data_IF_644541947796
#
_entry.id   IF_644541947796
#
_cell.length_a   1.000
_cell.length_b   1.000
_cell.length_c   1.000
_cell.angle_alpha   90.00
_cell.angle_beta   90.00
_cell.angle_gamma   90.00
#
_symmetry.space_group_name_H-M   'P 1'
#
loop_
_entity.id
_entity.type
_entity.pdbx_description
1 polymer ?
#
# COMPACT_ATOMS: atom_id res chain seq x y z
N UNK A 1 -27.07 20.82 8.66
CA UNK A 1 -25.99 21.01 7.61
C UNK A 1 -26.15 20.05 6.82
N UNK A 2 -26.31 19.92 5.80
CA UNK A 2 -26.52 18.68 4.99
C UNK A 2 -25.16 17.77 4.43
N UNK A 3 -24.66 16.76 4.67
CA UNK A 3 -23.81 15.89 3.88
C UNK A 3 -24.47 15.96 2.29
N UNK A 4 -23.54 16.03 1.36
CA UNK A 4 -24.27 16.00 0.12
C UNK A 4 -22.70 15.91 -0.60
N UNK A 5 -22.45 15.27 -2.23
CA UNK A 5 -23.51 13.71 -2.43
C UNK A 5 -21.71 12.57 -1.91
N UNK A 6 -22.34 11.71 -1.41
CA UNK A 6 -21.14 10.28 -1.39
C UNK A 6 -20.28 10.07 -2.78
N UNK A 7 -19.04 10.42 -2.36
CA UNK A 7 -18.02 10.17 -3.60
C UNK A 7 -17.90 8.76 -3.49
N UNK A 8 -18.84 7.80 -4.74
CA UNK A 8 -18.24 6.52 -4.97
C UNK A 8 -17.23 6.74 -6.29
N UNK A 9 -15.96 6.16 -5.78
CA UNK A 9 -14.98 5.94 -6.56
C UNK A 9 -15.75 4.96 -8.00
N UNK A 10 -17.13 4.30 -7.48
CA UNK A 10 -17.59 3.45 -8.63
C UNK A 10 -18.10 4.25 -9.95
N UNK A 11 -18.42 5.30 -9.80
CA UNK A 11 -19.14 6.27 -10.93
C UNK A 11 -18.30 6.57 -11.90
N UNK A 12 -16.67 6.83 -11.18
CA UNK A 12 -15.53 7.47 -12.32
C UNK A 12 -14.82 6.18 -13.15
N UNK A 13 -14.63 4.93 -12.38
CA UNK A 13 -14.01 3.88 -12.92
C UNK A 13 -14.41 3.07 -13.16
N UNK A 14 -16.07 2.71 -13.30
CA UNK A 14 -16.76 1.34 -13.81
C UNK A 14 -16.36 0.79 -14.74
N UNK A 15 -15.29 1.06 -15.63
CA UNK A 15 -14.91 0.65 -16.90
C UNK A 15 -13.43 -0.81 -16.66
N UNK A 16 -12.96 -0.25 -15.47
CA UNK A 16 -11.86 -1.55 -14.95
C UNK A 16 -12.66 -2.79 -14.72
N UNK A 17 -13.03 -3.35 -15.78
CA UNK A 17 -13.63 -4.45 -15.87
C UNK A 17 -12.03 -5.80 -15.16
N UNK A 18 -11.80 -5.50 -14.54
CA UNK A 18 -10.85 -6.29 -13.73
C UNK A 18 -11.20 -8.18 -13.51
N UNK A 19 -10.55 -9.08 -14.11
CA UNK A 19 -10.88 -10.58 -14.23
C UNK A 19 -10.67 -10.71 -12.11
N UNK A 20 -11.80 -11.69 -12.33
CA UNK A 20 -11.59 -12.30 -10.61
C UNK A 20 -10.09 -12.43 -9.81
N UNK A 21 -9.20 -12.06 -10.81
CA UNK A 21 -8.13 -12.24 -9.14
C UNK A 21 -7.46 -11.03 -8.90
N UNK A 22 -8.27 -10.68 -7.85
CA UNK A 22 -8.12 -9.34 -7.23
C UNK A 22 -7.06 -9.44 -5.80
N UNK A 23 -5.61 -8.52 -6.32
CA UNK A 23 -5.04 -8.44 -5.20
C UNK A 23 -5.16 -6.82 -4.45
N UNK A 24 -5.09 -7.13 -3.14
CA UNK A 24 -5.60 -5.59 -2.98
C UNK A 24 -4.30 -5.02 -2.94
N UNK A 25 -4.31 -3.37 -2.82
CA UNK A 25 -3.48 -2.68 -2.87
C UNK A 25 -3.02 -2.37 -4.12
N UNK A 26 -3.13 -2.96 -5.60
CA UNK A 26 -2.45 -3.21 -6.79
C UNK A 26 -3.60 -2.25 -7.38
N UNK A 27 -3.14 -1.72 -8.81
CA UNK A 27 -3.99 -1.21 -9.68
C UNK A 27 -4.53 0.22 -8.86
N UNK A 28 -3.85 1.21 -8.51
CA UNK A 28 -4.49 2.67 -7.95
C UNK A 28 -4.94 3.48 -9.27
N UNK A 29 -5.74 4.16 -9.02
CA UNK A 29 -5.76 4.59 -10.57
C UNK A 29 -6.02 5.99 -10.40
N UNK A 30 -5.31 6.62 -9.60
CA UNK A 30 -4.99 8.00 -9.12
C UNK A 30 -3.47 8.22 -10.49
N UNK A 31 -3.84 8.96 -11.25
CA UNK A 31 -2.78 9.82 -12.02
C UNK A 31 -1.88 10.50 -10.68
N UNK A 32 -0.54 10.12 -10.54
CA UNK A 32 0.23 10.94 -9.66
C UNK A 32 0.84 11.93 -9.90
N UNK A 33 0.89 12.49 -11.22
CA UNK A 33 1.28 13.55 -12.11
C UNK A 33 2.56 14.52 -11.40
N UNK A 34 3.95 13.97 -12.23
CA UNK A 34 4.90 15.28 -11.55
C UNK A 34 4.29 16.71 -11.13
N UNK A 35 4.20 17.14 -10.68
CA UNK A 35 3.01 18.72 -10.63
C UNK A 35 4.17 19.85 -11.07
N UNK A 36 3.87 20.25 -11.99
CA UNK A 36 4.43 22.01 -12.14
C UNK A 36 3.11 22.93 -12.00
N UNK A 37 3.26 24.20 -11.06
CA UNK A 37 2.49 25.59 -11.52
C UNK A 37 1.69 26.09 -10.59
N UNK A 38 1.05 25.21 -9.74
CA UNK A 38 -0.37 25.86 -8.62
C UNK A 38 0.27 25.66 -7.09
N UNK A 39 0.43 26.61 -5.72
CA UNK A 39 0.50 26.41 -4.49
C UNK A 39 -0.18 25.14 -4.09
N UNK A 40 0.18 24.87 -2.88
CA UNK A 40 -0.35 23.97 -2.19
C UNK A 40 -1.92 24.43 -1.36
N UNK A 41 -1.90 25.45 -1.24
CA UNK A 41 -3.07 26.09 -0.23
C UNK A 41 -4.40 26.18 -1.48
N UNK A 42 -3.73 26.64 -2.73
CA UNK A 42 -4.64 27.33 -3.82
C UNK A 42 -5.10 25.11 -3.77
N UNK A 43 -4.45 24.36 -3.93
CA UNK A 43 -5.00 23.11 -4.22
C UNK A 43 -5.77 22.59 -3.37
N UNK A 44 -5.23 22.83 -2.07
CA UNK A 44 -6.30 22.23 -0.64
C UNK A 44 -7.67 22.90 -0.78
N UNK A 45 -7.95 24.70 -1.00
CA UNK A 45 -9.03 24.70 -1.35
C UNK A 45 -9.90 24.80 -2.52
N UNK A 46 -8.97 24.03 -3.41
CA UNK A 46 -10.09 23.77 -4.57
C UNK A 46 -11.31 22.94 -4.32
N UNK A 47 -12.40 23.48 -4.73
CA UNK A 47 -13.70 22.73 -4.90
C UNK A 47 -14.19 21.32 -5.55
N UNK A 48 -12.78 20.53 -6.21
CA UNK A 48 -12.69 19.61 -6.66
C UNK A 48 -11.81 18.49 -5.42
N UNK A 49 -10.92 19.25 -4.55
CA UNK A 49 -10.19 18.60 -3.94
C UNK A 49 -11.29 17.84 -2.40
N UNK A 50 -11.02 16.53 -2.39
CA UNK A 50 -10.99 15.46 -1.30
C UNK A 50 -10.12 15.08 -0.74
N UNK A 51 -10.31 14.76 0.67
CA UNK A 51 -9.64 14.59 1.79
C UNK A 51 -9.82 12.92 2.41
N UNK A 52 -8.77 12.09 2.50
CA UNK A 52 -9.33 11.15 3.54
C UNK A 52 -8.53 11.10 4.84
N UNK A 53 -9.27 11.10 6.01
CA UNK A 53 -8.73 11.37 7.01
C UNK A 53 -8.28 10.09 7.59
N UNK A 54 -6.85 10.07 8.18
CA UNK A 54 -6.31 9.46 9.00
C UNK A 54 -6.20 9.54 10.33
N UNK A 55 -6.08 8.92 11.28
CA UNK A 55 -5.47 9.10 13.27
C UNK A 55 -4.79 7.71 13.24
N UNK A 56 -3.63 7.98 13.94
CA UNK A 56 -2.58 7.09 14.25
C UNK A 56 -2.87 5.97 12.95
N UNK A 57 -3.07 6.75 11.81
CA UNK A 57 -2.93 5.54 10.85
C UNK A 57 -3.75 4.54 10.63
N UNK A 58 -5.33 5.13 11.03
CA UNK A 58 -6.46 4.08 11.25
C UNK A 58 -7.54 5.15 10.14
N UNK A 59 -7.34 4.69 8.90
CA UNK A 59 -8.62 5.48 7.67
C UNK A 59 -9.99 5.94 8.52
N UNK A 60 -10.49 7.12 8.39
CA UNK A 60 -11.77 7.19 8.90
C UNK A 60 -13.07 6.26 7.78
N UNK A 61 -13.22 5.44 8.75
CA UNK A 61 -14.47 4.60 8.14
C UNK A 61 -16.34 4.81 8.45
N UNK A 62 -17.14 4.71 7.84
CA UNK A 62 -18.41 4.53 8.00
C UNK A 62 -18.71 3.16 7.86
N UNK A 63 -19.25 2.83 8.80
CA UNK A 63 -19.61 1.10 8.72
C UNK A 63 -20.80 0.43 8.76
N UNK A 64 -21.92 1.68 8.42
CA UNK A 64 -23.31 1.61 7.71
C UNK A 64 -22.96 1.56 5.89
N UNK A 65 -22.62 2.40 5.64
CA UNK A 65 -22.14 2.46 4.14
C UNK A 65 -20.92 1.41 3.70
N UNK A 66 -20.21 1.05 4.56
CA UNK A 66 -18.95 0.16 4.52
C UNK A 66 -17.85 0.92 2.76
N UNK A 67 -17.77 2.46 3.52
CA UNK A 67 -16.91 2.85 2.59
C UNK A 67 -16.13 3.93 3.41
N UNK A 68 -14.77 4.34 3.40
CA UNK A 68 -14.18 5.21 3.85
C UNK A 68 -14.83 6.63 3.68
N UNK A 69 -14.68 7.34 4.56
CA UNK A 69 -15.07 8.63 4.62
C UNK A 69 -14.46 9.61 3.99
N UNK A 70 -14.79 10.02 2.63
CA UNK A 70 -13.97 11.50 1.90
C UNK A 70 -14.60 12.73 2.27
N UNK A 71 -13.91 13.50 2.81
CA UNK A 71 -14.20 14.69 3.09
C UNK A 71 -13.89 16.29 1.93
N UNK A 72 -14.46 17.24 1.99
CA UNK A 72 -14.45 18.58 0.86
C UNK A 72 -13.21 19.70 1.80
N UNK A 73 -12.61 20.29 1.54
CA UNK A 73 -12.04 21.53 2.15
C UNK A 73 -12.89 22.05 3.23
N UNK A 74 -14.26 22.76 2.37
CA UNK A 74 -15.10 23.43 2.89
C UNK A 74 -15.55 22.33 4.28
N UNK A 75 -15.57 21.10 4.60
CA UNK A 75 -15.52 20.73 5.93
C UNK A 75 -14.35 20.67 6.55
N UNK A 76 -13.41 20.29 6.12
CA UNK A 76 -12.05 20.34 7.16
C UNK A 76 -10.94 21.68 7.69
N UNK A 77 -11.59 22.08 6.56
CA UNK A 77 -10.70 23.95 6.40
C UNK A 77 -11.68 24.83 6.66
N UNK A 78 -11.04 26.27 7.67
CA UNK A 78 -11.07 27.57 7.73
C UNK A 78 -10.41 28.26 7.14
N UNK A 79 -10.55 29.05 6.65
CA UNK A 79 -9.58 30.58 6.38
C UNK A 79 -9.64 31.40 7.43
N UNK A 80 -10.86 31.31 7.85
CA UNK A 80 -11.06 32.31 8.94
C UNK A 80 -10.77 32.21 10.26
N UNK A 81 -10.73 30.38 10.94
CA UNK A 81 -10.01 29.98 12.28
C UNK A 81 -11.23 30.07 13.19
N UNK A 82 -12.63 29.47 12.64
CA UNK A 82 -13.33 29.25 13.67
C UNK A 82 -12.87 28.13 14.33
N UNK A 83 -13.34 28.08 15.25
CA UNK A 83 -13.33 26.76 16.46
C UNK A 83 -13.16 25.63 15.88
N UNK A 84 -14.48 25.00 14.78
CA UNK A 84 -14.90 24.23 14.30
C UNK A 84 -13.77 23.84 13.26
N UNK A 85 -12.53 24.06 12.79
CA UNK A 85 -11.91 24.00 11.26
C UNK A 85 -10.82 23.64 11.41
N UNK A 86 -10.15 23.04 11.03
CA UNK A 86 -8.43 23.04 10.93
C UNK A 86 -7.47 24.06 9.96
N UNK A 87 -6.26 24.47 10.59
CA UNK A 87 -5.23 24.49 9.75
C UNK A 87 -4.90 23.78 8.94
N UNK A 88 -4.04 24.37 7.62
CA UNK A 88 -2.91 23.55 6.80
C UNK A 88 -2.10 22.67 7.86
N UNK A 89 -1.37 23.93 8.54
CA UNK A 89 0.15 23.60 9.28
C UNK A 89 -0.50 22.56 10.44
N UNK A 90 -1.80 22.28 11.31
CA UNK A 90 -2.06 21.88 12.31
C UNK A 90 -2.55 19.83 11.55
N UNK A 91 -1.71 19.95 10.30
CA UNK A 91 -1.94 18.53 9.38
C UNK A 91 -0.79 17.97 9.16
N UNK A 92 -0.27 17.03 8.52
CA UNK A 92 0.40 16.44 7.63
C UNK A 92 -0.36 16.29 6.47
N UNK A 93 -0.34 16.96 5.18
CA UNK A 93 -1.29 16.68 3.85
C UNK A 93 -0.24 15.83 2.90
N UNK A 94 -0.80 14.88 2.60
CA UNK A 94 -0.27 13.92 1.75
C UNK A 94 -1.56 14.29 -0.30
N UNK A 95 -0.91 14.71 -1.06
CA UNK A 95 -1.15 14.14 -2.08
C UNK A 95 -1.52 12.80 -3.05
N UNK A 96 -2.53 12.24 -3.23
CA UNK A 96 -2.47 10.79 -3.46
C UNK A 96 -2.77 10.62 -5.10
N UNK A 97 -2.89 11.96 -5.83
CA UNK A 97 -3.24 11.93 -7.17
C UNK A 97 -4.84 12.57 -7.88
N UNK A 98 -4.87 12.62 -8.85
CA UNK A 98 -6.17 13.19 -9.97
C UNK A 98 -6.55 12.05 -10.14
N UNK A 99 -8.12 11.77 -9.93
CA UNK A 99 -8.77 11.14 -10.90
C UNK A 99 -9.15 10.90 -12.32
N UNK A 100 -8.05 11.54 -13.41
CA UNK A 100 -8.25 12.01 -14.25
C UNK A 100 -8.01 10.25 -15.44
N UNK A 101 -9.43 10.63 -16.46
CA UNK A 101 -9.44 9.57 -16.86
C UNK A 101 -8.54 10.01 -18.55
N UNK A 102 -7.78 10.84 -18.72
CA UNK A 102 -7.21 11.32 -19.95
C UNK A 102 -5.38 10.47 -19.56
N UNK A 103 -4.83 9.59 -19.97
CA UNK A 103 -3.48 9.94 -20.05
C UNK A 103 -3.03 10.45 -20.63
N UNK A 104 -2.74 11.23 -19.72
CA UNK A 104 -2.03 13.02 -20.43
C UNK A 104 -0.56 12.61 -20.68
N UNK A 105 -0.60 13.00 -22.32
CA UNK A 105 0.79 13.44 -22.77
C UNK A 105 1.80 13.40 -22.21
N UNK A 106 3.07 12.49 -22.29
CA UNK A 106 4.04 12.58 -21.43
C UNK A 106 5.31 13.39 -22.37
N UNK A 107 4.77 14.48 -23.06
CA UNK A 107 5.73 15.27 -23.97
C UNK A 107 6.78 16.13 -22.66
N UNK A 108 7.55 16.33 -22.65
CA UNK A 108 9.17 16.58 -21.98
C UNK A 108 8.55 17.92 -22.01
N UNK A 109 7.85 18.89 -21.04
CA UNK A 109 7.98 20.06 -20.51
C UNK A 109 9.38 20.96 -20.16
N UNK A 110 10.07 21.73 -21.14
CA UNK A 110 11.36 22.64 -21.18
C UNK A 110 11.52 22.67 -19.97
N UNK A 111 12.43 22.19 -19.59
CA UNK A 111 12.96 23.31 -17.74
C UNK A 111 13.78 24.32 -18.16
N UNK A 112 12.94 25.33 -17.86
CA UNK A 112 13.56 26.05 -17.23
C UNK A 112 14.49 26.45 -16.35
N UNK A 113 16.17 27.39 -16.42
CA UNK A 113 16.61 27.07 -15.52
C UNK A 113 15.83 27.37 -13.88
N UNK A 114 16.96 27.12 -12.71
CA UNK A 114 16.34 26.88 -11.81
C UNK A 114 16.78 27.92 -11.19
N UNK A 115 15.74 29.03 -11.14
CA UNK A 115 15.39 30.16 -9.95
C UNK A 115 15.76 29.77 -8.92
N UNK A 116 16.97 30.81 -8.41
CA UNK A 116 17.70 30.44 -6.73
C UNK A 116 16.20 30.00 -5.89
N UNK A 117 15.97 29.17 -5.29
CA UNK A 117 15.21 28.70 -4.29
C UNK A 117 15.76 29.64 -3.30
N UNK A 118 15.02 30.25 -2.30
CA UNK A 118 14.48 31.13 -0.95
C UNK A 118 13.87 29.69 0.00
N UNK A 119 14.78 30.20 1.25
CA UNK A 119 14.04 29.41 2.35
C UNK A 119 12.53 30.12 1.72
N UNK A 120 11.84 30.62 1.64
CA UNK A 120 10.14 31.32 1.91
C UNK A 120 9.31 30.56 0.61
N UNK A 121 10.26 29.95 -0.44
CA UNK A 121 9.60 28.78 -1.91
C UNK A 121 8.98 27.94 -1.38
N UNK A 122 9.03 26.74 0.16
CA UNK A 122 9.78 25.53 0.09
C UNK A 122 8.20 24.76 -0.18
N UNK A 123 6.67 25.43 0.26
CA UNK A 123 5.70 24.73 0.10
C UNK A 123 4.94 24.80 -1.60
N UNK A 124 5.82 25.19 -2.38
CA UNK A 124 5.04 25.18 -4.09
C UNK A 124 4.86 23.29 -4.86
N UNK A 125 3.79 23.14 -4.16
CA UNK A 125 2.86 21.84 -4.92
C UNK A 125 2.52 22.54 -6.10
N UNK A 126 2.41 21.99 -7.22
CA UNK A 126 1.84 22.86 -8.58
C UNK A 126 1.07 21.80 -9.28
N UNK A 127 -0.32 21.89 -9.94
CA UNK A 127 -1.12 20.94 -10.76
C UNK A 127 -0.51 21.30 -11.75
N UNK A 128 -0.06 20.15 -12.54
CA UNK A 128 0.45 20.15 -14.24
C UNK A 128 -0.47 20.73 -15.22
N UNK A 129 -2.14 20.67 -14.63
CA UNK A 129 -3.39 21.24 -15.35
C UNK A 129 -4.09 21.01 -14.10
N UNK A 130 -5.15 22.12 -14.28
CA UNK A 130 -7.00 22.12 -13.76
C UNK A 130 -7.09 20.61 -14.10
N UNK A 131 -7.99 20.19 -12.53
CA UNK A 131 -8.93 19.20 -12.69
C UNK A 131 -9.78 19.29 -13.99
N UNK A 132 -10.23 18.44 -14.77
CA UNK A 132 -11.35 18.73 -15.72
C UNK A 132 -13.17 18.76 -14.82
N UNK A 133 -13.95 19.20 -15.11
CA UNK A 133 -15.05 19.19 -14.61
C UNK A 133 -15.51 18.02 -13.72
N UNK A 134 -15.20 16.75 -14.11
CA UNK A 134 -15.41 15.67 -13.26
C UNK A 134 -14.15 15.04 -12.91
N UNK A 135 -13.20 15.63 -12.92
CA UNK A 135 -11.99 15.11 -11.67
C UNK A 135 -11.65 15.76 -10.70
N UNK A 136 -11.32 14.58 -9.35
CA UNK A 136 -11.06 14.84 -8.41
C UNK A 136 -9.47 15.14 -8.15
N UNK A 137 -9.30 16.21 -7.22
CA UNK A 137 -7.93 16.16 -6.73
C UNK A 137 -8.17 15.16 -5.56
N UNK A 138 -6.84 14.24 -4.42
CA UNK A 138 -7.28 13.30 -3.42
C UNK A 138 -5.86 13.50 -2.66
N UNK A 139 -6.40 13.58 -1.44
CA UNK A 139 -5.15 13.83 -0.66
C UNK A 139 -5.70 12.87 0.92
N UNK A 140 -4.54 12.63 1.35
CA UNK A 140 -4.59 11.42 2.82
C UNK A 140 -4.16 12.70 3.62
N UNK A 141 -5.06 13.04 4.71
CA UNK A 141 -4.53 13.93 5.75
C UNK A 141 -4.64 12.78 7.31
N UNK A 142 -3.80 13.66 7.88
CA UNK A 142 -3.51 13.53 9.30
C UNK A 142 -4.43 14.43 10.28
N UNK A 143 -5.16 13.86 11.08
CA UNK A 143 -6.10 14.57 11.76
C UNK A 143 -5.92 14.28 13.16
N UNK A 144 -5.41 15.54 13.92
CA UNK A 144 -5.21 15.75 15.29
C UNK A 144 -5.53 15.26 15.80
N UNK A 145 -5.56 14.55 17.56
CA UNK A 145 -6.34 14.23 18.35
C UNK A 145 -7.29 15.24 18.84
N UNK A 146 -7.68 16.59 18.73
CA UNK A 146 -8.49 17.41 19.30
C UNK A 146 -9.53 17.58 18.39
N UNK A 147 -9.36 17.02 16.90
CA UNK A 147 -10.47 17.06 15.79
C UNK A 147 -11.14 15.97 15.66
N UNK A 148 -10.39 14.78 15.80
CA UNK A 148 -10.83 13.74 15.85
C UNK A 148 -12.40 13.20 15.82
N UNK A 149 -12.64 13.42 17.43
CA UNK A 149 -14.30 12.82 17.79
C UNK A 149 -15.01 14.28 16.86
N UNK A 150 -15.03 14.71 15.92
CA UNK A 150 -15.54 16.32 14.95
C UNK A 150 -16.32 15.46 13.94
N UNK A 151 -15.19 14.41 13.04
CA UNK A 151 -15.35 13.71 11.66
C UNK A 151 -16.91 12.50 11.78
N UNK A 152 -17.44 12.17 10.89
CA UNK A 152 -18.61 11.57 11.43
C UNK A 152 -17.91 10.20 10.84
N UNK A 153 -17.96 9.18 11.40
CA UNK A 153 -17.31 7.51 11.06
C UNK A 153 -16.36 7.24 12.55
N UNK A 154 -15.97 5.93 12.12
CA UNK A 154 -14.81 5.28 13.01
C UNK A 154 -13.60 5.42 12.30
N UNK A 155 -12.35 5.48 13.23
CA UNK A 155 -11.19 5.04 12.78
C UNK A 155 -10.75 3.85 13.17
N UNK A 156 -10.66 3.33 11.83
CA UNK A 156 -10.29 1.68 12.14
C UNK A 156 -8.99 1.27 11.35
N UNK A 157 -8.28 0.12 11.01
CA UNK A 157 -6.98 0.02 10.65
C UNK A 157 -7.75 -0.40 9.60
N UNK A 158 -6.56 -0.38 8.52
CA UNK A 158 -7.16 -0.75 7.09
C UNK A 158 -6.90 -2.25 7.00
N UNK A 159 -6.19 -3.13 7.44
CA UNK A 159 -6.05 -4.67 7.40
C UNK A 159 -7.45 -4.90 7.50
N UNK A 160 -8.37 -5.30 8.74
CA UNK A 160 -9.58 -5.93 8.59
C UNK A 160 -10.98 -5.29 8.32
N UNK A 161 -10.61 -4.29 7.11
CA UNK A 161 -11.55 -3.42 6.38
C UNK A 161 -11.18 -3.68 4.83
N UNK A 162 -10.09 -4.69 4.64
CA UNK A 162 -9.89 -5.23 3.23
C UNK A 162 -11.15 -6.07 2.51
N UNK A 163 -11.55 -6.88 3.18
CA UNK A 163 -12.88 -7.53 2.86
C UNK A 163 -14.05 -6.82 2.32
N UNK A 164 -14.25 -5.79 2.93
CA UNK A 164 -15.18 -4.46 2.52
C UNK A 164 -14.92 -3.45 1.47
N UNK A 165 -13.74 -3.52 1.49
CA UNK A 165 -13.23 -2.25 0.20
C UNK A 165 -13.41 -3.05 -0.75
N UNK A 166 -13.19 -1.54 -1.95
CA UNK A 166 -13.38 -2.40 -3.19
C UNK A 166 -12.01 -2.43 -3.16
N UNK A 167 -11.29 -2.63 -4.47
CA UNK A 167 -9.33 -2.61 -5.01
C UNK A 167 -9.11 -1.44 -5.16
N UNK A 168 -10.16 -0.26 -5.47
CA UNK A 168 -9.62 0.89 -5.64
C UNK A 168 -9.45 1.28 -4.35
N UNK A 169 -10.64 1.41 -3.45
CA UNK A 169 -10.49 2.02 -2.27
C UNK A 169 -9.68 1.49 -1.22
N UNK A 170 -8.88 -0.10 -1.23
CA UNK A 170 -7.82 -0.21 -0.94
C UNK A 170 -6.47 -0.07 -1.37
N UNK A 171 -6.37 0.06 -2.52
CA UNK A 171 -5.02 1.03 -2.97
C UNK A 171 -5.05 2.06 -2.94
N UNK A 172 -6.09 3.14 -3.08
CA UNK A 172 -5.71 4.50 -2.42
C UNK A 172 -5.79 4.63 -0.86
N UNK A 173 -6.62 3.70 0.09
CA UNK A 173 -6.50 3.59 1.27
C UNK A 173 -5.02 3.48 1.54
N UNK A 174 -4.12 2.06 1.07
CA UNK A 174 -3.30 1.88 1.30
C UNK A 174 -2.16 3.04 0.76
N UNK A 175 -2.04 3.75 -0.39
CA UNK A 175 -1.05 4.65 -0.43
C UNK A 175 -1.25 5.84 0.63
N UNK A 176 -2.11 6.28 1.32
CA UNK A 176 -1.97 7.22 1.91
C UNK A 176 -1.84 6.76 3.56
N UNK A 177 -2.15 5.44 3.50
CA UNK A 177 -1.55 5.16 4.90
C UNK A 177 -0.12 4.72 4.77
N UNK A 178 0.55 4.48 3.60
CA UNK A 178 1.76 4.19 3.48
C UNK A 178 2.66 5.37 3.69
N UNK A 179 2.83 6.57 2.82
CA UNK A 179 3.11 7.98 2.97
C UNK A 179 2.94 8.55 4.41
N UNK A 180 1.75 8.37 4.80
CA UNK A 180 1.91 9.01 6.18
C UNK A 180 2.11 8.29 7.49
N UNK A 181 2.27 7.23 7.50
CA UNK A 181 3.69 6.08 8.06
C UNK A 181 5.22 6.97 7.96
N UNK A 182 4.97 6.95 6.60
CA UNK A 182 6.93 7.48 6.20
C UNK A 182 6.85 9.07 6.88
N UNK A 183 6.15 9.25 7.05
CA UNK A 183 5.62 10.89 7.19
C UNK A 183 6.41 11.70 8.91
N UNK A 184 5.59 10.48 9.59
CA UNK A 184 5.45 10.03 11.03
C UNK A 184 6.82 9.59 11.61
N UNK A 185 7.48 8.64 10.57
CA UNK A 185 8.86 8.39 10.93
C UNK A 185 10.20 9.51 10.65
N UNK A 186 9.81 10.34 9.71
CA UNK A 186 11.08 11.33 9.23
C UNK A 186 11.02 12.66 9.26
N UNK A 187 9.78 13.10 10.63
CA UNK A 187 9.71 14.16 10.98
C UNK A 187 11.45 15.00 11.47
N UNK A 188 12.66 13.97 11.72
CA UNK A 188 13.94 14.27 11.98
C UNK A 188 14.57 14.10 10.85
N UNK A 189 15.82 14.63 10.55
CA UNK A 189 16.95 14.41 9.73
C UNK A 189 17.59 13.32 10.27
N UNK A 190 17.72 11.90 9.58
CA UNK A 190 18.98 11.15 10.29
C UNK A 190 19.75 10.88 10.18
N UNK A 191 20.69 12.28 9.12
CA UNK A 191 21.61 12.38 9.42
C UNK A 191 22.51 13.53 10.35
N UNK A 192 21.48 14.30 11.04
CA UNK A 192 21.90 15.71 11.78
C UNK A 192 20.89 15.97 12.75
N UNK A 193 19.60 15.19 13.07
CA UNK A 193 18.99 15.01 14.15
C UNK A 193 17.60 16.68 13.96
N UNK A 194 18.17 17.64 13.06
CA UNK A 194 17.32 18.70 12.92
C UNK A 194 16.26 17.99 12.37
N UNK A 195 14.69 18.78 12.50
CA UNK A 195 13.74 19.24 11.99
C UNK A 195 13.74 18.90 10.17
N UNK A 196 12.62 18.37 9.68
CA UNK A 196 12.44 18.20 8.58
C UNK A 196 11.36 18.85 8.16
N UNK A 197 10.84 19.36 6.94
CA UNK A 197 9.71 20.09 6.44
C UNK A 197 9.28 18.96 5.24
N UNK A 198 7.74 18.80 4.69
CA UNK A 198 7.12 18.35 3.33
C UNK A 198 7.13 19.25 2.84
N UNK A 199 7.36 18.72 1.32
CA UNK A 199 7.46 19.54 -0.08
C UNK A 199 6.79 18.13 -0.95
N UNK A 200 6.14 19.23 -2.17
CA UNK A 200 5.90 18.04 -3.28
C UNK A 200 4.85 17.16 -3.06
N UNK A 201 3.46 17.75 -2.69
CA UNK A 201 2.81 16.87 -2.43
C UNK A 201 2.96 15.92 -1.03
N UNK A 202 3.77 15.77 -0.37
CA UNK A 202 4.19 14.63 0.99
C UNK A 202 4.57 13.75 0.17
N UNK A 203 5.49 13.45 -0.83
CA UNK A 203 6.06 12.78 -1.64
C UNK A 203 7.28 13.01 -0.92
N UNK A 204 8.22 14.16 -0.69
CA UNK A 204 9.66 14.34 -0.13
C UNK A 204 9.44 15.13 0.89
N UNK A 205 10.84 15.08 1.99
CA UNK A 205 11.19 16.07 3.27
C UNK A 205 12.49 16.47 2.66
N UNK A 206 12.49 17.60 3.62
CA UNK A 206 13.95 17.83 3.50
C UNK A 206 14.35 18.80 4.63
N UNK A 207 15.60 18.54 5.29
CA UNK A 207 16.17 18.90 6.39
C UNK A 207 16.12 20.03 6.47
N UNK A 208 15.64 21.25 7.57
CA UNK A 208 16.08 22.50 7.84
C UNK A 208 17.22 23.33 8.14
N UNK A 209 18.48 22.43 8.35
CA UNK A 209 19.57 22.51 8.65
C UNK A 209 20.58 22.65 7.48
N UNK A 210 20.81 20.58 7.05
CA UNK A 210 21.90 20.46 6.65
C UNK A 210 21.52 20.16 4.62
N UNK A 211 20.20 20.81 4.47
CA UNK A 211 19.36 20.45 3.40
C UNK A 211 19.72 19.05 2.55
N UNK A 212 19.91 18.04 3.38
CA UNK A 212 19.13 17.11 2.92
C UNK A 212 18.22 16.38 2.83
N UNK A 213 17.77 15.28 1.57
CA UNK A 213 16.27 15.33 1.24
C UNK A 213 16.31 13.85 1.18
N UNK A 214 15.16 13.24 1.71
CA UNK A 214 14.17 12.45 1.75
C UNK A 214 13.23 11.92 1.18
N UNK A 215 13.01 10.71 0.09
CA UNK A 215 12.32 10.34 -0.28
C UNK A 215 11.45 9.32 0.42
N UNK A 216 9.70 9.01 0.28
CA UNK A 216 8.88 7.39 0.88
C UNK A 216 10.58 6.41 0.41
N UNK A 217 9.92 5.67 1.59
CA UNK A 217 10.95 4.41 1.41
C UNK A 217 9.93 3.44 0.76
N UNK A 218 10.10 2.52 -0.06
CA UNK A 218 9.56 1.50 -0.48
C UNK A 218 10.54 -0.25 0.11
N UNK A 219 10.37 -0.82 0.77
CA UNK A 219 11.08 -2.19 1.65
C UNK A 219 10.59 -3.47 0.77
N UNK A 220 11.75 -3.34 -0.57
CA UNK A 220 11.57 -4.69 -1.26
C UNK A 220 11.72 -5.86 -0.51
N UNK A 221 10.42 -7.01 -0.76
CA UNK A 221 9.87 -8.01 -0.18
C UNK A 221 9.98 -9.25 -0.94
N UNK A 222 10.87 -10.26 -1.17
CA UNK A 222 10.90 -11.62 -2.17
C UNK A 222 9.83 -12.54 -1.70
N UNK A 223 8.53 -13.21 -2.08
CA UNK A 223 7.45 -13.64 -1.72
C UNK A 223 7.86 -14.72 -2.38
N UNK A 224 8.31 -16.08 -2.41
CA UNK A 224 8.41 -16.96 -3.40
C UNK A 224 7.40 -18.24 -2.87
N UNK A 225 7.23 -19.17 -4.12
CA UNK A 225 6.46 -20.37 -4.07
C UNK A 225 7.36 -21.34 -4.36
N UNK A 226 8.13 -22.55 -3.65
CA UNK A 226 9.08 -23.18 -4.22
C UNK A 226 8.10 -24.44 -4.63
N UNK A 227 8.48 -24.69 -6.01
CA UNK A 227 7.81 -25.98 -6.89
C UNK A 227 8.67 -27.06 -6.45
N UNK A 228 8.06 -28.23 -6.24
CA UNK A 228 8.63 -29.49 -5.84
C UNK A 228 9.31 -30.10 -7.52
N UNK A 229 10.38 -31.06 -7.36
CA UNK A 229 10.89 -32.04 -8.71
C UNK A 229 10.02 -32.22 -9.14
N UNK A 230 8.94 -33.49 -8.43
CA UNK A 230 7.69 -33.75 -9.26
C UNK A 230 6.69 -32.60 -9.40
N UNK A 231 7.08 -31.21 -9.64
CA UNK A 231 5.48 -30.76 -10.09
C UNK A 231 4.44 -30.68 -9.49
N UNK A 232 3.86 -31.77 -8.62
CA UNK A 232 3.07 -31.73 -7.93
C UNK A 232 3.22 -31.25 -6.13
N UNK A 233 3.74 -30.91 -5.79
CA UNK A 233 4.11 -30.03 -4.71
C UNK A 233 4.66 -29.12 -4.68
N UNK A 234 3.78 -28.14 -3.66
CA UNK A 234 4.61 -26.31 -3.34
C UNK A 234 5.04 -26.79 -2.10
N UNK A 235 5.68 -25.80 -1.59
CA UNK A 235 6.49 -25.79 0.32
C UNK A 235 5.96 -24.21 0.35
N UNK A 236 5.19 -24.87 1.57
CA UNK A 236 4.52 -22.94 2.41
C UNK A 236 5.25 -23.51 3.90
N UNK A 237 5.46 -22.16 4.60
CA UNK A 237 5.69 -22.23 6.26
C UNK A 237 4.65 -21.97 6.30
N UNK A 238 4.91 -21.43 7.77
CA UNK A 238 3.90 -20.59 8.85
C UNK A 238 4.53 -20.30 9.76
N UNK A 239 4.61 -18.82 10.35
CA UNK A 239 5.42 -18.28 11.65
C UNK A 239 4.16 -18.48 12.78
N UNK A 240 4.65 -18.66 14.11
CA UNK A 240 3.99 -18.74 15.35
C UNK A 240 2.68 -17.59 15.90
N UNK A 241 2.49 -16.37 14.96
CA UNK A 241 2.45 -15.23 15.09
C UNK A 241 0.83 -15.66 14.26
N UNK A 242 0.70 -16.64 13.44
CA UNK A 242 0.10 -16.53 12.20
C UNK A 242 -1.42 -17.61 12.66
N UNK A 243 -2.64 -16.74 12.21
CA UNK A 243 -4.03 -17.93 12.36
C UNK A 243 -3.46 -19.31 12.82
N UNK A 244 -4.09 -20.40 13.36
CA UNK A 244 -4.00 -21.56 13.59
C UNK A 244 -3.95 -22.25 12.18
N UNK A 245 -3.43 -23.21 11.56
CA UNK A 245 -3.66 -23.96 10.42
C UNK A 245 -3.43 -23.14 8.99
N UNK A 246 -3.03 -22.04 9.02
CA UNK A 246 -2.80 -21.06 7.80
C UNK A 246 -0.95 -21.21 7.28
N UNK A 247 -0.67 -21.62 5.67
CA UNK A 247 0.29 -21.96 5.70
C UNK A 247 0.70 -20.80 4.02
N UNK A 248 1.60 -20.35 3.91
CA UNK A 248 1.91 -19.37 2.98
C UNK A 248 3.23 -19.43 2.63
N UNK A 249 3.79 -18.90 1.25
CA UNK A 249 4.87 -19.06 0.64
C UNK A 249 5.86 -18.27 1.76
N UNK A 250 7.34 -18.67 1.60
CA UNK A 250 8.27 -18.07 2.38
C UNK A 250 8.60 -16.61 1.77
N UNK A 251 8.90 -15.64 2.83
CA UNK A 251 9.07 -14.47 2.19
C UNK A 251 9.87 -13.60 3.34
N UNK A 252 11.16 -12.77 2.67
CA UNK A 252 11.54 -11.85 3.71
C UNK A 252 12.25 -10.93 2.29
N UNK A 253 13.09 -10.13 3.02
CA UNK A 253 13.97 -8.87 2.72
C UNK A 253 14.35 -8.94 1.60
N UNK A 254 14.78 -7.93 0.15
CA UNK A 254 15.87 -8.21 -0.63
C UNK A 254 16.99 -7.73 0.03
N UNK A 255 17.93 -8.00 0.53
CA UNK A 255 19.07 -7.44 1.13
C UNK A 255 20.04 -6.52 -0.04
N UNK A 256 20.67 -5.41 0.41
CA UNK A 256 21.57 -4.64 -0.41
C UNK A 256 22.35 -5.56 -0.98
N UNK A 257 22.41 -5.47 -2.63
CA UNK A 257 23.40 -6.01 -3.67
C UNK A 257 22.54 -7.88 -3.97
N UNK A 258 21.55 -7.41 -3.76
CA UNK A 258 20.97 -9.26 -3.96
C UNK A 258 20.08 -8.62 -5.33
N UNK A 259 19.73 -9.65 -6.39
CA UNK A 259 18.72 -9.94 -7.08
C UNK A 259 17.70 -10.40 -6.16
N UNK A 260 16.59 -9.80 -7.28
CA UNK A 260 15.03 -10.84 -6.73
C UNK A 260 15.54 -12.63 -6.85
N UNK A 261 15.99 -12.77 -7.97
CA UNK A 261 16.02 -14.54 -7.86
C UNK A 261 17.16 -14.91 -6.50
N UNK A 262 18.34 -14.34 -5.88
CA UNK A 262 19.37 -14.40 -5.03
C UNK A 262 18.86 -14.10 -3.96
N UNK A 263 17.97 -13.07 -3.28
CA UNK A 263 17.07 -13.03 -2.11
C UNK A 263 15.91 -13.90 -2.05
N UNK A 264 15.18 -14.42 -2.85
CA UNK A 264 14.49 -15.65 -3.09
C UNK A 264 14.87 -17.14 -3.02
N UNK A 265 16.58 -17.45 -3.42
CA UNK A 265 16.77 -18.40 -2.61
C UNK A 265 17.91 -18.24 -1.47
N UNK A 266 17.83 -17.21 -0.82
CA UNK A 266 18.59 -16.60 0.11
C UNK A 266 17.51 -17.40 1.51
N UNK A 267 16.17 -16.52 1.10
CA UNK A 267 15.02 -16.80 2.45
C UNK A 267 13.97 -18.36 2.38
N UNK A 268 14.88 -18.80 1.13
CA UNK A 268 14.03 -19.94 1.15
C UNK A 268 15.04 -20.99 1.76
N UNK A 269 15.96 -20.93 1.87
CA UNK A 269 17.30 -21.90 2.10
C UNK A 269 17.58 -21.87 3.59
N UNK A 270 17.43 -20.15 4.49
CA UNK A 270 17.52 -19.69 5.76
C UNK A 270 15.78 -20.20 6.41
N UNK A 271 14.71 -20.10 6.22
CA UNK A 271 13.71 -20.70 6.76
C UNK A 271 13.67 -22.14 6.81
N UNK A 272 14.02 -22.64 5.18
CA UNK A 272 13.71 -24.19 5.01
C UNK A 272 14.48 -25.09 4.91
N UNK A 273 16.08 -24.94 4.56
CA UNK A 273 17.09 -25.93 4.00
C UNK A 273 17.04 -26.37 2.86
N UNK A 274 15.75 -26.10 2.38
CA UNK A 274 15.48 -25.93 0.61
C UNK A 274 16.13 -25.13 0.00
N UNK A 275 16.92 -25.73 -1.38
CA UNK A 275 17.94 -25.53 -1.94
C UNK A 275 17.16 -25.22 -3.19
N UNK A 276 17.33 -23.51 -4.21
CA UNK A 276 16.08 -23.75 -5.29
C UNK A 276 17.32 -23.29 -6.14
N UNK A 277 16.89 -23.66 -7.59
CA UNK A 277 17.68 -23.07 -8.61
C UNK A 277 17.54 -21.33 -8.80
N UNK A 278 18.77 -20.79 -8.59
CA UNK A 278 18.11 -19.36 -8.96
C UNK A 278 18.36 -19.09 -10.23
N UNK A 279 18.89 -19.23 -11.16
CA UNK A 279 18.72 -19.56 -12.55
C UNK A 279 17.40 -19.70 -13.45
N UNK A 280 16.54 -20.61 -12.52
CA UNK A 280 14.96 -20.76 -13.16
C UNK A 280 14.11 -19.84 -11.82
N UNK A 281 14.21 -19.13 -11.30
CA UNK A 281 13.57 -17.77 -10.45
C UNK A 281 12.62 -17.42 -11.67
N UNK A 282 11.21 -17.69 -11.69
CA UNK A 282 10.68 -16.89 -12.40
C UNK A 282 9.78 -15.74 -11.53
N UNK A 283 9.45 -14.44 -12.24
CA UNK A 283 8.49 -13.17 -11.38
C UNK A 283 7.17 -13.64 -12.38
N UNK A 284 6.29 -13.63 -11.36
CA UNK A 284 4.85 -13.79 -11.16
C UNK A 284 4.60 -12.74 -11.03
N UNK A 285 4.13 -11.69 -9.93
CA UNK A 285 3.75 -10.27 -9.80
C UNK A 285 4.34 -9.79 -8.68
N UNK A 286 3.58 -8.61 -8.64
CA UNK A 286 3.77 -7.66 -7.21
C UNK A 286 2.40 -6.89 -6.82
N UNK A 287 2.54 -6.97 -5.38
CA UNK A 287 1.73 -6.23 -4.51
C UNK A 287 2.40 -5.18 -3.81
N UNK A 288 1.64 -3.93 -3.73
CA UNK A 288 2.04 -2.95 -2.89
C UNK A 288 1.21 -3.47 -1.26
N UNK A 289 2.32 -3.47 -0.17
CA UNK A 289 1.70 -4.06 1.19
C UNK A 289 2.00 -2.82 2.20
N UNK A 290 0.74 -1.71 2.06
CA UNK A 290 0.97 -0.07 2.98
C UNK A 290 1.67 -0.46 4.44
N UNK A 291 1.72 -1.82 5.28
CA UNK A 291 2.17 -1.70 6.58
C UNK A 291 3.56 -1.69 6.73
N UNK A 292 4.33 -1.51 7.97
CA UNK A 292 5.44 -1.00 8.16
C UNK A 292 6.48 -0.26 7.47
N UNK A 293 5.83 1.03 6.99
CA UNK A 293 6.52 2.08 6.09
C UNK A 293 6.50 1.96 4.93
N UNK A 294 5.79 0.66 4.24
CA UNK A 294 5.24 0.18 2.94
C UNK A 294 6.53 -0.16 2.24
N UNK A 295 5.83 -1.57 2.15
CA UNK A 295 6.73 -2.80 1.41
C UNK A 295 6.35 -2.64 -0.04
N UNK A 296 7.02 -3.19 -0.47
CA UNK A 296 6.81 -3.98 -2.14
C UNK A 296 7.06 -5.15 -2.47
N UNK A 297 5.71 -6.36 -1.62
CA UNK A 297 5.94 -7.89 -2.28
C UNK A 297 6.09 -8.48 -3.69
N UNK A 298 7.27 -8.77 -3.42
CA UNK A 298 7.71 -9.37 -5.16
C UNK A 298 7.00 -10.70 -5.34
N UNK A 299 6.26 -11.12 -6.25
CA UNK A 299 5.76 -12.58 -5.81
C UNK A 299 7.06 -13.57 -7.44
N UNK A 300 7.38 -14.67 -6.63
CA UNK A 300 8.27 -15.30 -7.13
C UNK A 300 7.69 -17.17 -7.67
N UNK A 301 8.19 -17.98 -8.46
CA UNK A 301 7.95 -19.33 -8.51
C UNK A 301 9.85 -19.64 -8.33
N UNK A 302 9.69 -20.37 -7.71
CA UNK A 302 11.49 -20.71 -7.23
C UNK A 302 11.01 -22.40 -7.99
N UNK A 303 12.04 -22.93 -8.21
CA UNK A 303 11.85 -25.05 -8.49
C UNK A 303 13.24 -24.82 -7.06
N UNK A 304 12.98 -26.23 -6.84
CA UNK A 304 13.63 -27.06 -6.05
C UNK A 304 14.89 -28.05 -6.47
N UNK A 305 15.93 -27.58 -5.93
CA UNK A 305 17.22 -29.39 -6.83
C UNK A 305 17.61 -29.86 -5.05
N UNK A 306 17.39 -29.69 -3.76
CA UNK A 306 17.22 -30.37 -2.99
C UNK A 306 15.70 -29.96 -1.85
N UNK A 307 15.05 -31.19 -2.01
CA UNK A 307 13.91 -30.97 -1.03
C UNK A 307 13.54 -31.39 0.53
N UNK A 308 15.03 -31.46 0.57
CA UNK A 308 15.07 -31.60 2.35
C UNK A 308 15.10 -30.04 3.38
N UNK A 309 14.01 -30.76 3.71
CA UNK A 309 13.38 -29.55 4.84
C UNK A 309 14.09 -29.45 5.85
N UNK A 310 15.36 -28.40 6.71
CA UNK A 310 16.06 -28.42 7.81
C UNK A 310 15.79 -27.29 8.21
N UNK A 311 14.84 -26.49 9.21
CA UNK A 311 14.26 -25.21 9.97
C UNK A 311 15.94 -25.47 10.38
N UNK A 312 16.06 -23.91 10.13
CA UNK A 312 17.80 -23.43 10.87
C UNK A 312 17.82 -22.28 11.71
N UNK A 313 16.00 -21.73 11.77
CA UNK A 313 15.85 -20.72 12.99
C UNK A 313 14.81 -20.85 13.47
N UNK A 314 14.00 -20.25 14.17
CA UNK A 314 12.87 -20.34 15.10
C UNK A 314 12.01 -19.33 13.99
N UNK A 315 12.09 -18.85 13.05
CA UNK A 315 11.37 -18.07 12.34
C UNK A 315 9.67 -18.67 11.91
N UNK A 316 9.61 -19.81 11.45
CA UNK A 316 9.03 -20.64 11.13
C UNK A 316 9.05 -21.66 12.58
N UNK A 317 7.00 -22.17 12.24
CA UNK A 317 7.24 -22.97 13.09
C UNK A 317 6.74 -24.48 12.73
N UNK A 318 6.76 -24.55 11.02
CA UNK A 318 6.01 -25.99 10.71
C UNK A 318 6.38 -25.37 9.41
N UNK A 319 6.95 -26.15 8.61
CA UNK A 319 7.50 -25.68 7.02
C UNK A 319 7.10 -27.29 6.10
N UNK A 320 6.70 -27.32 5.14
CA UNK A 320 6.03 -28.57 4.67
C UNK A 320 6.06 -28.74 3.18
N UNK A 321 6.13 -29.91 2.23
CA UNK A 321 5.48 -29.67 1.26
C UNK A 321 3.98 -30.30 0.97
N UNK A 322 3.29 -29.29 0.53
CA UNK A 322 1.82 -30.02 -0.10
C UNK A 322 1.58 -30.06 -1.22
N UNK A 323 0.83 -31.55 -1.22
CA UNK A 323 0.47 -32.03 -2.41
C UNK A 323 -1.39 -30.69 -3.28
N UNK A 324 -1.18 -31.26 -4.63
CA UNK A 324 -2.08 -30.14 -5.37
C UNK A 324 -3.53 -30.77 -4.42
N UNK A 325 -3.65 -31.86 -4.35
CA UNK A 325 -5.23 -31.72 -3.31
C UNK A 325 -4.96 -31.57 -2.13
N UNK A 326 -3.99 -31.39 -1.24
CA UNK A 326 -4.50 -30.76 -0.14
C UNK A 326 -4.47 -29.12 -0.29
N UNK A 327 -3.95 -28.31 -1.52
CA UNK A 327 -3.88 -27.08 -1.82
C UNK A 327 -4.97 -26.69 -2.24
N UNK A 328 -6.01 -28.00 -3.16
CA UNK A 328 -7.21 -27.62 -3.45
C UNK A 328 -8.15 -27.59 -2.21
N UNK A 329 -7.95 -28.23 -0.98
CA UNK A 329 -8.92 -28.31 -0.09
C UNK A 329 -8.58 -26.76 0.96
N UNK A 330 -7.42 -26.48 0.38
CA UNK A 330 -6.81 -25.25 1.46
C UNK A 330 -7.94 -23.88 0.32
N UNK A 331 -7.08 -23.55 -0.81
CA UNK A 331 -8.34 -22.68 -1.77
C UNK A 331 -10.02 -22.64 -0.98
N UNK A 332 -10.45 -23.62 -1.41
CA UNK A 332 -11.99 -23.57 -0.84
C UNK A 332 -11.91 -23.04 0.43
N UNK A 333 -11.13 -23.49 1.50
CA UNK A 333 -11.68 -22.77 2.68
C UNK A 333 -11.03 -20.98 2.43
N UNK A 334 -9.84 -20.62 2.32
CA UNK A 334 -9.19 -19.51 1.92
C UNK A 334 -10.20 -18.42 1.72
N UNK A 335 -11.11 -18.69 0.76
CA UNK A 335 -12.10 -17.78 0.56
C UNK A 335 -13.99 -17.72 1.67
N UNK A 336 -13.67 -18.36 2.63
CA UNK A 336 -14.33 -18.24 4.17
C UNK A 336 -13.60 -17.26 5.04
N UNK A 337 -13.99 -16.12 5.21
CA UNK A 337 -13.56 -15.45 6.33
C UNK A 337 -14.16 -15.63 7.63
N UNK A 338 -15.42 -16.31 7.62
CA UNK A 338 -16.27 -16.43 8.92
C UNK A 338 -15.68 -18.38 9.48
N UNK A 339 -14.75 -18.44 9.38
CA UNK A 339 -13.94 -19.69 9.81
C UNK A 339 -14.02 -19.57 11.33
N UNK A 340 -14.70 -20.86 11.71
CA UNK A 340 -14.32 -20.54 13.57
C UNK A 340 -13.26 -20.73 13.85
N UNK A 341 -12.82 -20.24 14.69
CA UNK A 341 -11.36 -19.77 15.31
C UNK A 341 -10.97 -20.77 16.06
N UNK A 342 -11.75 -21.73 16.60
CA UNK A 342 -11.63 -23.28 16.74
C UNK A 342 -10.97 -24.19 15.43
N UNK A 343 -11.21 -23.57 14.53
CA UNK A 343 -10.81 -24.12 13.14
C UNK A 343 -9.86 -24.74 12.75
N UNK A 344 -9.32 -26.26 13.07
CA UNK A 344 -7.27 -26.35 12.86
C UNK A 344 -7.80 -26.59 11.80
N UNK A 345 -8.31 -26.44 10.47
CA UNK A 345 -7.99 -27.19 9.39
C UNK A 345 -6.86 -26.04 7.89
N UNK A 346 -6.34 -26.76 7.65
CA UNK A 346 -5.08 -26.52 6.84
C UNK A 346 -6.32 -25.27 5.79
N UNK A 347 -5.48 -23.83 5.43
CA UNK A 347 -5.66 -23.59 4.43
C UNK A 347 -5.02 -22.22 4.24
N UNK A 348 -4.77 -21.49 3.39
CA UNK A 348 -3.84 -20.53 2.65
C UNK A 348 -4.23 -19.42 2.97
N UNK A 349 -3.43 -18.29 2.79
CA UNK A 349 -3.93 -16.82 2.74
C UNK A 349 -5.44 -16.52 1.58
N UNK A 350 -6.12 -15.45 2.17
CA UNK A 350 -7.18 -14.97 1.49
C UNK A 350 -6.69 -14.45 0.29
N UNK A 351 -7.60 -14.81 -0.81
CA UNK A 351 -7.76 -14.56 -1.80
C UNK A 351 -7.11 -12.68 -2.27
N UNK A 352 -7.12 -11.51 -1.62
CA UNK A 352 -6.69 -10.61 -1.86
C UNK A 352 -4.99 -10.53 -1.48
N UNK A 353 -4.31 -11.93 -0.94
CA UNK A 353 -2.68 -11.44 -0.94
C UNK A 353 -2.25 -12.35 -2.38
N UNK A 354 -0.98 -11.79 -2.16
CA UNK A 354 -0.42 -12.27 -3.13
C UNK A 354 0.34 -13.62 -3.48
N UNK A 355 0.56 -13.87 -2.07
CA UNK A 355 0.26 -15.05 -1.67
C UNK A 355 -0.24 -16.41 -2.31
N UNK A 356 -1.76 -16.25 -2.07
CA UNK A 356 -3.06 -16.97 -2.75
C UNK A 356 -2.84 -16.92 -4.34
N UNK A 357 -2.67 -15.96 -4.87
CA UNK A 357 -2.69 -15.65 -6.16
C UNK A 357 -1.24 -16.57 -6.52
N UNK A 358 -0.14 -16.30 -6.26
CA UNK A 358 0.85 -17.84 -6.40
C UNK A 358 0.29 -18.89 -6.38
N UNK A 359 -0.25 -19.49 -5.38
CA UNK A 359 -0.57 -21.05 -5.26
C UNK A 359 -1.57 -21.23 -5.78
N UNK A 360 -2.62 -20.46 -6.34
CA UNK A 360 -4.07 -20.73 -6.94
C UNK A 360 -3.21 -20.68 -8.46
N UNK A 361 -2.75 -19.83 -9.13
CA UNK A 361 -1.93 -20.30 -10.33
C UNK A 361 -1.40 -21.08 -10.51
N UNK A 362 -0.54 -21.21 -9.68
CA UNK A 362 0.56 -22.96 -10.18
C UNK A 362 -0.89 -23.84 -10.02
N UNK A 363 -1.84 -23.94 -9.07
CA UNK A 363 -2.65 -25.25 -8.82
C UNK A 363 -3.70 -25.12 -10.11
N UNK A 364 -3.95 -23.99 -10.35
CA UNK A 364 -5.18 -24.07 -11.79
C UNK A 364 -4.28 -23.96 -13.66
N UNK A 365 -2.90 -24.03 -13.38
CA UNK A 365 -2.10 -24.41 -14.88
C UNK A 365 -2.08 -25.99 -14.89
N UNK A 366 -3.35 -26.25 -15.44
CA UNK A 366 -3.38 -27.51 -16.22
C UNK A 366 -3.99 -27.42 -17.62
#
# INVERSE_FOLDING_TARGET
MSLRPEIHFSSVFDHCSLNNNFQCFQGNPLNRLNLHRKSLQDIVQHSQSRFLPYRQLKVLFNQEKKQPVWLTHQFLFDNNNTEHKLTVDQCELVLLGISSQSLVDRSPVATSEPTKIDSETVSKFFLASEPGPDEYIYFAVSIPPSFADKLPGTYMDLRPLLPQLSVIDAAVCGQGRALLDWHQSNQYCGKCGSPTISLEGGTRRKCTKCNHTFYPRTDPVAITLVIHSDKEHVLLGRKPSFPPSMYTCLAGFIEPGESIPEACSREVWEESGVVVNTNQTHYFDSQPWPFLGGQLMIGCYAYATDETITLHDSELEDCRWFSRSEIADMIQRSRNINLDQNDRNLRIPPPIAIAHQLIYNWYSKI
#
